data_IF_639828338361
#
_entry.id   IF_639828338361
#
_cell.length_a   1.000
_cell.length_b   1.000
_cell.length_c   1.000
_cell.angle_alpha   90.00
_cell.angle_beta   90.00
_cell.angle_gamma   90.00
#
_symmetry.space_group_name_H-M   'P 1'
#
loop_
_entity.id
_entity.type
_entity.pdbx_description
1 polymer ?
#
# COMPACT_ATOMS: atom_id res chain seq x y z
N UNK A 1 22.90 -17.63 -10.10
CA UNK A 1 22.20 -16.27 -10.02
C UNK A 1 23.38 -15.61 -10.75
N UNK A 2 23.05 -13.91 -11.25
CA UNK A 2 24.20 -12.42 -11.74
C UNK A 2 24.41 -13.18 -10.10
N UNK A 3 26.18 -12.54 -10.64
CA UNK A 3 26.85 -12.17 -9.70
C UNK A 3 26.40 -11.17 -8.19
N UNK A 4 26.33 -10.13 -9.19
CA UNK A 4 25.86 -8.59 -8.43
C UNK A 4 24.88 -8.85 -7.31
N UNK A 5 23.92 -10.22 -7.91
CA UNK A 5 22.70 -10.44 -6.98
C UNK A 5 23.30 -11.26 -5.56
N UNK A 6 24.01 -12.58 -5.69
CA UNK A 6 24.40 -13.60 -4.83
C UNK A 6 25.70 -12.35 -3.97
N UNK A 7 26.14 -11.25 -4.27
CA UNK A 7 26.92 -10.33 -3.76
C UNK A 7 26.04 -9.63 -3.00
N UNK A 8 24.96 -9.53 -3.22
CA UNK A 8 23.72 -8.65 -2.16
C UNK A 8 23.64 -9.35 -1.06
N UNK A 9 22.98 -10.44 -1.86
CA UNK A 9 22.54 -11.40 -0.43
C UNK A 9 23.73 -12.14 0.57
N UNK A 10 24.33 -12.47 0.09
CA UNK A 10 26.10 -12.28 0.76
C UNK A 10 26.55 -11.19 2.06
N UNK A 11 26.33 -10.12 1.50
CA UNK A 11 25.90 -9.11 2.29
C UNK A 11 25.43 -8.80 3.23
N UNK A 12 23.99 -9.17 2.92
CA UNK A 12 22.81 -9.32 4.08
C UNK A 12 23.32 -10.17 5.38
N UNK A 13 23.69 -11.05 4.79
CA UNK A 13 23.98 -12.33 5.35
C UNK A 13 25.29 -12.04 6.78
N UNK A 14 26.08 -11.71 5.75
CA UNK A 14 27.57 -10.49 6.82
C UNK A 14 26.94 -9.94 7.87
N UNK A 15 26.33 -8.66 7.31
CA UNK A 15 25.43 -7.70 8.09
C UNK A 15 24.79 -8.55 9.36
N UNK A 16 23.66 -9.35 8.92
CA UNK A 16 23.22 -10.30 10.53
C UNK A 16 23.94 -11.27 10.95
N UNK A 17 25.29 -11.64 10.70
CA UNK A 17 26.37 -12.42 10.75
C UNK A 17 27.04 -12.04 12.17
N UNK A 18 27.73 -13.35 12.72
CA UNK A 18 28.35 -12.80 13.84
C UNK A 18 29.26 -11.62 14.51
N UNK A 19 29.86 -11.15 13.02
CA UNK A 19 30.62 -10.05 13.49
C UNK A 19 30.20 -8.69 12.74
N UNK A 20 28.95 -8.98 12.10
CA UNK A 20 28.12 -8.16 11.58
C UNK A 20 27.46 -7.15 12.27
N UNK A 21 26.43 -5.72 11.76
CA UNK A 21 26.11 -5.09 12.94
C UNK A 21 25.09 -5.16 13.39
N UNK A 22 24.94 -4.40 14.79
CA UNK A 22 24.04 -4.77 15.93
C UNK A 22 22.96 -4.52 15.72
N UNK A 23 23.15 -3.48 14.69
CA UNK A 23 21.85 -2.69 14.36
C UNK A 23 20.40 -3.83 13.33
N UNK A 24 21.33 -4.51 12.27
CA UNK A 24 20.95 -5.17 11.65
C UNK A 24 20.51 -6.81 12.17
N UNK A 25 21.24 -6.89 13.15
CA UNK A 25 21.16 -8.43 13.96
C UNK A 25 20.09 -8.52 14.96
N UNK A 26 19.36 -6.85 15.44
CA UNK A 26 18.10 -6.71 16.08
C UNK A 26 16.74 -6.86 15.82
N UNK A 27 16.80 -6.47 14.07
CA UNK A 27 15.84 -6.65 13.05
C UNK A 27 14.93 -8.00 13.25
N UNK A 28 14.00 -7.30 13.56
CA UNK A 28 12.75 -9.01 12.83
C UNK A 28 11.84 -8.90 12.20
N UNK A 29 10.88 -9.82 11.77
CA UNK A 29 9.90 -9.42 10.59
C UNK A 29 8.67 -8.21 10.93
N UNK A 30 8.80 -7.66 12.31
CA UNK A 30 7.59 -7.24 12.37
C UNK A 30 8.16 -5.59 12.42
N UNK A 31 9.53 -5.62 12.54
CA UNK A 31 10.24 -4.02 12.45
C UNK A 31 10.67 -3.90 11.20
N UNK A 32 10.84 -5.13 10.08
CA UNK A 32 10.80 -4.62 8.44
C UNK A 32 9.56 -4.16 7.59
N UNK A 33 8.45 -3.68 8.26
CA UNK A 33 7.32 -3.54 8.01
C UNK A 33 7.35 -2.22 7.54
N UNK A 34 7.81 -1.32 8.78
CA UNK A 34 7.77 -0.15 8.08
C UNK A 34 8.75 0.49 7.25
N UNK A 35 10.22 0.20 7.35
CA UNK A 35 11.39 0.04 5.77
C UNK A 35 10.48 -0.07 4.87
N UNK A 36 10.33 -1.67 4.37
CA UNK A 36 9.50 -1.51 3.27
C UNK A 36 8.17 -0.74 2.85
N UNK A 37 7.92 -0.07 3.45
CA UNK A 37 6.64 1.00 3.21
C UNK A 37 7.28 2.56 2.99
N UNK A 38 7.89 2.58 3.72
CA UNK A 38 8.94 4.08 3.46
C UNK A 38 9.84 3.91 2.61
N UNK A 39 10.50 2.81 2.00
CA UNK A 39 10.92 2.58 0.56
C UNK A 39 10.15 2.23 -0.55
N UNK A 40 8.49 1.48 -0.13
CA UNK A 40 7.48 2.17 -1.36
C UNK A 40 7.63 3.29 -1.78
N UNK A 41 7.04 3.88 -0.92
CA UNK A 41 6.44 5.06 -0.92
C UNK A 41 7.73 6.57 -1.29
N UNK A 42 8.57 6.16 -0.72
CA UNK A 42 10.14 6.48 -1.60
C UNK A 42 10.52 6.75 -3.04
N UNK A 43 9.97 5.07 -3.32
CA UNK A 43 10.27 5.02 -4.79
C UNK A 43 8.93 5.44 -5.64
N UNK A 44 7.40 5.40 -5.34
CA UNK A 44 6.45 6.30 -5.58
C UNK A 44 6.76 7.34 -6.02
N UNK A 45 7.46 8.68 -4.90
CA UNK A 45 7.99 9.93 -5.27
C UNK A 45 8.63 10.15 -6.48
N UNK A 46 9.66 8.89 -6.25
CA UNK A 46 10.76 9.57 -7.56
C UNK A 46 10.27 8.75 -8.90
N UNK A 47 9.09 7.92 -8.67
CA UNK A 47 8.64 7.69 -10.31
C UNK A 47 7.73 9.06 -10.55
N UNK A 48 6.67 9.14 -9.73
CA UNK A 48 5.95 11.02 -9.99
C UNK A 48 6.88 11.88 -10.08
N UNK A 49 7.60 12.02 -9.89
CA UNK A 49 9.04 13.36 -10.60
C UNK A 49 9.67 12.93 -11.13
N UNK A 50 9.46 11.85 -12.31
CA UNK A 50 10.31 10.96 -13.22
C UNK A 50 11.92 11.25 -13.23
N UNK A 51 12.54 11.18 -11.82
CA UNK A 51 14.08 11.30 -11.46
C UNK A 51 14.41 9.41 -11.44
N UNK A 52 15.39 9.67 -12.82
CA UNK A 52 16.11 8.08 -13.08
C UNK A 52 16.89 8.09 -11.81
N UNK A 53 17.42 8.63 -11.22
CA UNK A 53 18.51 8.41 -10.55
C UNK A 53 17.69 8.21 -8.97
N UNK A 54 16.92 8.62 -8.65
CA UNK A 54 16.05 8.17 -7.64
C UNK A 54 15.42 7.05 -7.68
N UNK A 55 14.69 6.72 -8.86
CA UNK A 55 14.07 5.43 -9.31
C UNK A 55 15.02 4.62 -8.84
N UNK A 56 16.61 4.60 -9.50
CA UNK A 56 17.54 3.70 -9.06
C UNK A 56 17.91 3.27 -7.70
N UNK A 57 18.27 4.01 -6.82
CA UNK A 57 18.16 4.07 -5.86
C UNK A 57 17.15 3.59 -4.90
N UNK A 58 15.63 4.25 -5.23
CA UNK A 58 14.94 3.86 -4.31
C UNK A 58 14.20 2.05 -4.42
N UNK A 59 14.48 1.94 -5.69
CA UNK A 59 14.02 0.63 -6.66
C UNK A 59 15.65 -0.38 -5.68
N UNK A 60 16.58 -0.14 -5.80
CA UNK A 60 17.47 -0.80 -5.18
C UNK A 60 17.31 -0.69 -3.22
N UNK A 61 16.80 0.35 -2.94
CA UNK A 61 16.51 -0.11 -1.07
C UNK A 61 15.52 -1.35 -1.12
N UNK A 62 13.93 -1.00 -1.56
CA UNK A 62 13.09 -1.92 -1.60
C UNK A 62 13.69 -3.30 -1.62
N UNK A 63 14.56 -3.36 -2.85
CA UNK A 63 15.11 -4.91 -3.18
C UNK A 63 15.88 -5.30 -1.84
N UNK A 64 16.50 -4.24 -1.14
CA UNK A 64 17.30 -4.61 -0.09
C UNK A 64 16.40 -5.23 1.40
N UNK A 65 15.37 -4.43 1.53
CA UNK A 65 14.25 -4.36 2.22
C UNK A 65 13.88 -5.99 1.88
N UNK A 66 13.20 -6.44 0.92
CA UNK A 66 12.70 -7.71 0.55
C UNK A 66 13.68 -8.83 0.69
N UNK A 67 15.24 -8.83 0.22
CA UNK A 67 15.65 -9.67 0.49
C UNK A 67 16.21 -9.60 2.17
N UNK A 68 16.16 -8.79 2.62
CA UNK A 68 16.30 -8.74 4.13
C UNK A 68 15.32 -9.69 4.93
N UNK A 69 13.90 -9.16 4.46
CA UNK A 69 13.27 -10.26 4.83
C UNK A 69 13.24 -11.50 4.68
N UNK A 70 13.26 -12.08 3.70
CA UNK A 70 13.70 -13.25 2.83
C UNK A 70 14.86 -14.45 3.76
N UNK A 71 15.87 -13.43 4.24
CA UNK A 71 16.87 -13.86 4.86
C UNK A 71 16.56 -14.07 6.42
N UNK A 72 15.67 -13.19 7.25
CA UNK A 72 14.98 -13.33 8.43
C UNK A 72 13.99 -14.64 8.41
N UNK A 73 13.43 -14.77 7.47
CA UNK A 73 12.60 -16.03 7.09
C UNK A 73 13.35 -17.21 7.02
N UNK A 74 14.43 -16.95 6.53
CA UNK A 74 15.04 -18.21 6.17
C UNK A 74 15.85 -18.56 7.40
N UNK A 75 16.17 -17.74 8.38
CA UNK A 75 17.34 -17.85 10.03
C UNK A 75 16.00 -18.45 10.83
N UNK A 76 15.03 -18.50 10.43
CA UNK A 76 13.76 -18.98 11.24
C UNK A 76 13.52 -20.13 10.85
N UNK A 77 13.90 -21.10 9.58
CA UNK A 77 14.03 -22.20 8.84
C UNK A 77 12.45 -22.31 7.98
N UNK A 78 11.82 -21.08 8.03
CA UNK A 78 10.49 -21.44 6.87
C UNK A 78 10.94 -21.56 5.63
N UNK A 79 11.80 -20.45 4.96
CA UNK A 79 11.65 -21.07 3.67
C UNK A 79 13.04 -20.17 2.87
N UNK A 80 13.52 -20.19 1.74
CA UNK A 80 14.77 -19.77 1.16
C UNK A 80 14.08 -18.77 0.17
N UNK A 81 15.28 -18.07 0.01
CA UNK A 81 15.13 -16.88 -1.19
C UNK A 81 14.80 -17.91 -3.26
N UNK A 82 15.38 -19.11 -3.18
CA UNK A 82 14.92 -20.29 -4.19
C UNK A 82 13.36 -20.46 -4.13
N UNK A 83 12.71 -20.82 -2.61
CA UNK A 83 11.18 -20.86 -2.71
C UNK A 83 10.53 -19.71 -3.18
N UNK A 84 10.70 -18.43 -2.87
CA UNK A 84 10.29 -17.67 -3.73
C UNK A 84 10.94 -17.10 -4.25
N UNK A 85 11.45 -17.26 -5.34
CA UNK A 85 11.45 -17.03 -6.85
C UNK A 85 10.45 -18.26 -7.50
N UNK A 86 11.16 -20.08 -6.91
CA UNK A 86 10.23 -20.97 -7.78
C UNK A 86 8.82 -20.67 -7.66
N UNK A 87 8.06 -19.95 -6.44
CA UNK A 87 6.83 -19.70 -6.28
C UNK A 87 6.18 -18.68 -6.79
N UNK A 88 7.01 -17.51 -7.18
CA UNK A 88 6.45 -16.31 -8.33
C UNK A 88 6.57 -16.65 -9.19
N UNK A 89 8.03 -17.20 -10.10
CA UNK A 89 7.98 -18.09 -11.15
C UNK A 89 6.88 -18.77 -11.85
N UNK A 90 6.44 -19.96 -10.80
CA UNK A 90 5.70 -21.06 -11.07
C UNK A 90 4.34 -20.14 -11.33
N UNK A 91 3.59 -19.57 -10.26
CA UNK A 91 2.58 -18.59 -10.64
C UNK A 91 2.59 -17.17 -11.92
N UNK A 92 3.15 -16.98 -11.84
CA UNK A 92 3.35 -15.87 -12.95
C UNK A 92 3.09 -16.73 -14.66
N UNK A 93 3.74 -17.98 -14.70
CA UNK A 93 3.39 -19.12 -15.91
C UNK A 93 2.41 -19.41 -15.89
N UNK A 94 1.49 -19.62 -14.79
CA UNK A 94 0.37 -20.58 -14.91
C UNK A 94 -0.97 -19.01 -14.96
N UNK A 95 -0.32 -17.88 -14.78
CA UNK A 95 -1.30 -16.73 -15.05
C UNK A 95 -1.01 -16.06 -16.25
N UNK A 96 -0.31 -16.39 -17.11
CA UNK A 96 0.09 -16.62 -18.39
C UNK A 96 0.22 -17.33 -19.65
N UNK A 97 -1.28 -18.35 -19.68
CA UNK A 97 -1.13 -19.49 -20.45
C UNK A 97 -1.34 -19.10 -22.28
N UNK A 98 -1.40 -17.40 -22.13
CA UNK A 98 -1.40 -16.67 -23.70
C UNK A 98 0.06 -17.02 -23.80
N UNK A 99 0.92 -16.84 -23.39
CA UNK A 99 2.30 -16.72 -23.70
C UNK A 99 3.17 -17.75 -23.55
N UNK A 100 2.89 -18.87 -22.26
CA UNK A 100 3.67 -20.25 -21.79
C UNK A 100 2.68 -21.27 -22.07
N UNK A 101 1.42 -20.93 -22.57
CA UNK A 101 0.77 -22.55 -23.03
C UNK A 101 0.08 -22.20 -24.51
N UNK A 102 -1.22 -22.47 -24.47
CA UNK A 102 -2.05 -22.75 -25.82
C UNK A 102 -3.37 -21.68 -25.72
N UNK A 103 -3.56 -21.11 -25.29
CA UNK A 103 -4.65 -19.75 -24.75
C UNK A 103 -4.59 -18.83 -25.53
N UNK A 104 -5.29 -18.70 -26.71
CA UNK A 104 -5.34 -17.26 -27.47
C UNK A 104 -6.09 -16.22 -26.99
N UNK A 105 -5.51 -14.93 -27.11
CA UNK A 105 -6.21 -14.02 -26.59
C UNK A 105 -6.27 -13.08 -27.52
N UNK A 106 -7.25 -12.07 -27.75
CA UNK A 106 -7.21 -10.75 -29.03
C UNK A 106 -7.24 -9.80 -28.59
N UNK A 107 -6.72 -9.17 -27.31
CA UNK A 107 -6.62 -8.45 -26.87
C UNK A 107 -6.48 -8.18 -25.16
N UNK A 108 -6.60 -7.06 -24.27
CA UNK A 108 -6.17 -6.87 -23.09
C UNK A 108 -7.37 -7.49 -22.32
N UNK A 109 -8.88 -6.98 -22.79
CA UNK A 109 -9.92 -7.13 -22.15
C UNK A 109 -9.97 -9.00 -21.94
N UNK A 110 -9.39 -9.60 -23.12
CA UNK A 110 -9.43 -11.32 -22.52
C UNK A 110 -8.21 -11.81 -21.79
N UNK A 111 -7.17 -11.30 -21.55
CA UNK A 111 -5.89 -11.37 -20.90
C UNK A 111 -6.23 -11.02 -19.64
N UNK A 112 -7.12 -9.64 -19.31
CA UNK A 112 -7.68 -9.27 -17.65
C UNK A 112 -8.58 -10.33 -17.29
N UNK A 113 -9.77 -10.63 -18.49
CA UNK A 113 -10.65 -11.80 -17.74
C UNK A 113 -10.17 -13.33 -17.49
N UNK A 114 -9.26 -13.82 -18.32
CA UNK A 114 -8.38 -15.00 -17.84
C UNK A 114 -7.41 -14.92 -16.98
N UNK A 115 -7.24 -13.31 -16.48
CA UNK A 115 -6.45 -13.53 -15.47
C UNK A 115 -7.12 -13.55 -14.08
N UNK A 116 -8.14 -12.76 -14.13
CA UNK A 116 -9.15 -12.56 -13.06
C UNK A 116 -9.64 -14.43 -13.21
N UNK A 117 -9.91 -14.91 -14.08
CA UNK A 117 -10.30 -16.22 -13.67
C UNK A 117 -9.32 -17.18 -13.11
N UNK A 118 -8.07 -16.99 -13.55
CA UNK A 118 -7.09 -18.23 -12.43
C UNK A 118 -7.20 -17.60 -11.36
N UNK A 119 -7.29 -16.45 -11.04
CA UNK A 119 -7.27 -15.97 -9.67
C UNK A 119 -8.21 -16.52 -8.79
N UNK A 120 -9.33 -16.66 -9.36
CA UNK A 120 -10.38 -17.01 -8.52
C UNK A 120 -10.17 -18.35 -8.15
N UNK A 121 -10.07 -19.08 -9.28
CA UNK A 121 -10.13 -20.97 -9.53
C UNK A 121 -8.41 -20.84 -8.52
N UNK A 122 -7.48 -20.06 -7.72
CA UNK A 122 -6.43 -20.91 -6.93
C UNK A 122 -7.04 -20.54 -5.91
N UNK A 123 -8.05 -19.24 -5.36
CA UNK A 123 -8.50 -19.21 -4.46
C UNK A 123 -9.58 -20.03 -4.25
N UNK A 124 -10.20 -20.35 -4.99
CA UNK A 124 -11.05 -21.66 -4.35
C UNK A 124 -10.41 -23.46 -4.19
N UNK A 125 -9.01 -23.25 -4.41
CA UNK A 125 -8.27 -24.28 -3.92
C UNK A 125 -7.97 -24.48 -2.64
N UNK A 126 -7.35 -23.01 -2.16
CA UNK A 126 -7.08 -22.87 -0.70
C UNK A 126 -8.28 -22.75 0.10
N UNK A 127 -8.62 -23.19 0.90
CA UNK A 127 -9.65 -23.19 1.78
C UNK A 127 -9.82 -21.76 2.66
N UNK A 128 -9.44 -20.53 2.13
CA UNK A 128 -9.53 -19.32 2.29
C UNK A 128 -10.42 -18.46 1.74
N UNK A 129 -11.57 -18.71 2.21
CA UNK A 129 -12.98 -18.01 2.00
C UNK A 129 -12.84 -16.29 2.32
N UNK A 130 -11.64 -15.89 2.62
CA UNK A 130 -11.27 -14.41 3.09
C UNK A 130 -10.96 -13.51 1.70
N UNK A 131 -12.13 -12.81 1.93
CA UNK A 131 -12.40 -11.64 1.02
C UNK A 131 -11.16 -10.82 1.66
N UNK A 132 -9.50 -11.45 0.84
CA UNK A 132 -8.26 -10.79 1.20
C UNK A 132 -8.27 -9.16 0.25
N UNK A 133 -8.71 -8.64 1.47
CA UNK A 133 -8.22 -6.96 1.56
C UNK A 133 -7.16 -6.66 2.72
N UNK A 134 -6.20 -6.59 2.28
CA UNK A 134 -4.43 -6.36 3.40
C UNK A 134 -4.94 -5.46 4.35
N UNK A 135 -4.66 -5.89 5.82
CA UNK A 135 -5.34 -4.72 7.08
C UNK A 135 -4.13 -3.97 6.95
N UNK A 136 -2.92 -4.28 6.50
CA UNK A 136 -1.93 -3.12 6.44
C UNK A 136 -2.31 -1.80 5.28
N UNK A 137 -3.09 -1.71 4.42
CA UNK A 137 -3.62 -1.15 3.52
C UNK A 137 -4.10 0.07 4.32
N UNK A 138 -3.78 1.59 3.96
CA UNK A 138 -4.25 2.80 4.18
C UNK A 138 -5.65 2.25 4.76
N UNK A 139 -6.88 2.90 5.82
CA UNK A 139 -8.12 2.65 6.09
C UNK A 139 -8.62 3.34 5.26
N UNK A 140 -9.01 4.53 4.42
CA UNK A 140 -8.96 4.88 2.89
C UNK A 140 -9.28 3.73 1.90
N UNK A 141 -8.21 3.55 1.52
CA UNK A 141 -8.04 2.73 0.43
C UNK A 141 -8.49 0.88 0.88
N UNK A 142 -8.29 0.54 1.78
CA UNK A 142 -9.11 -0.57 2.59
C UNK A 142 -10.57 -0.41 2.26
N UNK A 143 -11.20 0.96 2.64
CA UNK A 143 -12.49 0.81 2.92
C UNK A 143 -12.67 1.19 1.54
N UNK A 144 -12.38 1.67 0.51
CA UNK A 144 -12.62 1.69 -0.75
C UNK A 144 -12.84 0.33 -1.65
N UNK A 145 -11.59 -0.08 -1.50
CA UNK A 145 -11.62 -1.90 -2.16
C UNK A 145 -12.76 -2.43 -1.44
N UNK A 146 -13.00 -2.18 -0.34
CA UNK A 146 -14.18 -3.75 0.42
C UNK A 146 -15.25 -3.08 -0.38
N UNK A 147 -15.81 -1.46 -0.46
CA UNK A 147 -16.83 -1.01 -1.26
C UNK A 147 -16.80 -1.52 -2.83
N UNK A 148 -15.76 -1.67 -3.32
CA UNK A 148 -15.73 -2.29 -4.95
C UNK A 148 -16.08 -3.29 -5.28
N UNK A 149 -15.32 -4.28 -4.25
CA UNK A 149 -15.57 -5.50 -3.76
C UNK A 149 -16.70 -6.18 -3.65
N UNK A 150 -17.99 -5.23 -2.80
CA UNK A 150 -19.25 -5.11 -1.87
C UNK A 150 -20.23 -4.81 -3.47
N UNK A 151 -19.46 -3.75 -4.62
CA UNK A 151 -20.68 -3.71 -5.79
C UNK A 151 -20.10 -4.65 -6.45
N UNK A 152 -18.89 -5.25 -6.88
CA UNK A 152 -18.85 -6.23 -7.76
C UNK A 152 -19.60 -7.88 -7.30
N UNK A 153 -19.95 -7.58 -6.18
CA UNK A 153 -20.74 -9.11 -5.74
C UNK A 153 -22.30 -9.14 -5.56
N UNK A 154 -22.50 -7.54 -6.29
CA UNK A 154 -24.28 -7.42 -6.01
C UNK A 154 -24.43 -6.65 -4.79
N UNK A 155 -23.89 -6.85 -4.02
CA UNK A 155 -24.43 -6.24 -2.66
C UNK A 155 -24.33 -4.92 -2.99
N UNK A 156 -25.57 -4.19 -2.27
CA UNK A 156 -26.12 -2.64 -2.72
C UNK A 156 -25.40 -2.23 -1.44
N UNK A 157 -24.71 -0.91 -1.79
CA UNK A 157 -23.55 -1.06 -0.42
C UNK A 157 -24.17 0.22 0.28
N UNK A 158 -25.84 0.60 -0.13
CA UNK A 158 -26.39 1.42 1.27
C UNK A 158 -26.86 -0.14 2.59
N UNK A 159 -26.55 -1.30 1.83
CA UNK A 159 -27.00 -2.33 2.85
C UNK A 159 -26.11 -2.59 4.03
N UNK A 160 -24.47 -2.00 3.72
CA UNK A 160 -23.36 -1.80 4.73
C UNK A 160 -23.56 -0.77 5.78
N UNK A 161 -24.17 0.00 5.86
CA UNK A 161 -24.94 0.90 6.41
C UNK A 161 -25.79 0.39 7.50
N UNK A 162 -26.07 0.15 9.07
CA UNK A 162 -27.26 -0.06 9.49
C UNK A 162 -28.53 0.94 9.45
N UNK A 163 -28.12 2.27 8.91
CA UNK A 163 -28.88 3.08 8.65
C UNK A 163 -29.37 3.17 7.25
N UNK A 164 -30.13 2.31 6.62
CA UNK A 164 -30.81 2.44 5.39
C UNK A 164 -30.95 3.82 5.11
N UNK A 165 -30.06 4.67 3.94
CA UNK A 165 -31.06 5.31 3.15
C UNK A 165 -29.90 6.59 2.75
N UNK A 166 -29.73 6.98 1.45
CA UNK A 166 -28.65 7.53 1.09
C UNK A 166 -29.47 9.39 0.83
N UNK A 167 -30.52 9.05 0.95
CA UNK A 167 -31.37 10.34 1.45
C UNK A 167 -31.12 11.16 2.88
N UNK A 168 -30.96 10.30 3.63
CA UNK A 168 -30.83 10.73 5.29
C UNK A 168 -29.78 11.22 5.79
N UNK A 169 -28.74 11.24 4.84
CA UNK A 169 -27.31 11.52 5.66
C UNK A 169 -26.65 12.90 5.10
N UNK A 170 -27.40 13.77 4.56
CA UNK A 170 -27.71 15.06 4.36
C UNK A 170 -28.17 15.58 5.64
N UNK A 171 -29.45 15.25 6.01
CA UNK A 171 -30.04 15.22 6.95
C UNK A 171 -29.10 14.90 8.48
N UNK A 172 -28.83 13.71 8.37
CA UNK A 172 -27.64 13.42 9.47
C UNK A 172 -26.71 14.50 9.45
N UNK A 173 -25.36 14.67 8.72
CA UNK A 173 -24.84 15.67 8.35
C UNK A 173 -25.18 16.65 9.18
N UNK A 174 -26.56 17.54 8.99
CA UNK A 174 -26.40 18.56 9.62
C UNK A 174 -27.32 18.70 10.61
N UNK A 175 -27.45 17.25 11.53
CA UNK A 175 -28.13 16.76 12.72
C UNK A 175 -27.36 16.74 13.08
N UNK A 176 -25.67 16.07 13.06
CA UNK A 176 -24.66 15.55 13.94
C UNK A 176 -24.00 16.31 14.76
N UNK A 177 -24.58 16.00 16.29
CA UNK A 177 -23.61 16.63 17.80
C UNK A 177 -22.61 16.35 18.01
N UNK A 178 -21.37 16.96 17.35
CA UNK A 178 -19.92 16.41 17.18
C UNK A 178 -19.93 15.93 19.18
N UNK A 179 -20.46 16.93 19.77
CA UNK A 179 -20.06 16.76 21.15
C UNK A 179 -20.35 15.57 21.55
N UNK A 180 -21.23 14.34 20.61
CA UNK A 180 -21.38 13.06 21.11
C UNK A 180 -20.92 11.97 20.42
N UNK A 181 -19.75 12.60 19.53
CA UNK A 181 -20.24 11.55 18.34
C UNK A 181 -19.28 10.45 19.02
N UNK A 182 -20.24 9.42 18.18
CA UNK A 182 -19.25 7.70 18.91
C UNK A 182 -18.65 7.33 17.90
N UNK A 183 -17.54 5.98 17.89
CA UNK A 183 -16.83 5.23 16.84
C UNK A 183 -18.10 4.75 15.59
N UNK A 184 -19.23 4.76 16.01
CA UNK A 184 -19.98 3.83 14.86
C UNK A 184 -20.66 4.85 13.96
N UNK A 185 -20.76 6.40 14.71
CA UNK A 185 -21.06 7.05 13.62
C UNK A 185 -19.97 8.02 12.64
N UNK A 186 -18.68 7.85 13.28
CA UNK A 186 -17.67 8.49 12.72
C UNK A 186 -17.15 7.52 11.96
N UNK A 187 -17.57 5.71 12.14
CA UNK A 187 -16.96 5.19 10.94
C UNK A 187 -18.33 5.11 9.28
N UNK A 188 -19.20 5.67 9.67
CA UNK A 188 -20.30 6.01 8.68
C UNK A 188 -20.16 7.16 8.32
N UNK A 189 -19.37 8.37 8.67
CA UNK A 189 -19.28 9.66 8.19
C UNK A 189 -18.11 9.23 7.16
N UNK A 190 -16.91 8.59 7.54
CA UNK A 190 -15.85 8.37 6.94
C UNK A 190 -16.18 7.24 5.52
N UNK A 191 -17.10 6.19 6.08
CA UNK A 191 -17.69 5.17 4.89
C UNK A 191 -18.39 6.03 3.91
N UNK A 192 -19.14 7.17 4.19
CA UNK A 192 -20.11 7.94 3.00
C UNK A 192 -19.20 9.02 2.39
N UNK A 193 -18.23 9.58 3.12
CA UNK A 193 -16.89 10.25 2.28
C UNK A 193 -16.32 9.64 1.24
N UNK A 194 -15.77 8.87 1.91
CA UNK A 194 -14.83 7.56 1.02
C UNK A 194 -16.05 7.47 -0.66
N UNK A 195 -17.31 6.89 -0.22
CA UNK A 195 -17.92 6.55 -1.40
C UNK A 195 -18.71 7.33 -1.97
N UNK A 196 -18.95 8.39 -1.86
CA UNK A 196 -19.16 9.79 -2.27
C UNK A 196 -18.04 10.29 -3.26
N UNK A 197 -17.41 10.38 -2.65
CA UNK A 197 -16.02 10.93 -3.63
C UNK A 197 -15.75 9.80 -4.70
N UNK A 198 -16.06 8.28 -4.39
CA UNK A 198 -15.44 7.94 -5.71
C UNK A 198 -16.64 7.67 -6.27
N UNK A 199 -17.68 7.92 -6.05
CA UNK A 199 -19.02 7.56 -7.02
C UNK A 199 -18.99 8.84 -8.23
N UNK A 200 -18.17 10.11 -7.16
CA UNK A 200 -18.72 11.36 -8.12
C UNK A 200 -17.42 11.86 -9.01
N UNK A 201 -16.11 10.88 -8.68
CA UNK A 201 -14.32 11.13 -9.59
C UNK A 201 -13.91 12.16 -8.82
N UNK A 202 -13.98 11.86 -7.22
CA UNK A 202 -13.30 12.96 -6.57
C UNK A 202 -12.13 11.67 -5.84
N UNK A 203 -10.88 12.28 -6.27
CA UNK A 203 -9.75 10.54 -5.67
C UNK A 203 -9.46 11.82 -4.21
N UNK A 204 -10.08 10.98 -3.37
CA UNK A 204 -9.94 11.30 -1.85
C UNK A 204 -8.52 11.24 -1.57
N UNK A 205 -7.16 10.58 -1.95
CA UNK A 205 -5.76 10.21 -1.15
C UNK A 205 -5.22 11.61 -1.80
N UNK A 206 -5.51 11.43 -3.02
CA UNK A 206 -5.60 13.23 -3.91
C UNK A 206 -5.38 14.65 -3.44
N UNK A 207 -6.71 14.75 -2.79
CA UNK A 207 -7.36 15.60 -2.18
C UNK A 207 -6.89 15.94 -0.66
N UNK A 208 -6.20 14.88 0.32
CA UNK A 208 -5.71 14.50 1.31
C UNK A 208 -4.29 15.23 1.36
N UNK A 209 -4.03 14.59 0.31
CA UNK A 209 -2.26 14.66 0.26
C UNK A 209 -2.47 16.49 -0.52
N UNK A 210 -2.76 16.97 -1.25
CA UNK A 210 -3.32 18.04 -1.66
C UNK A 210 -3.26 19.16 -0.37
N UNK A 211 -4.27 18.80 0.42
CA UNK A 211 -4.66 19.82 1.95
C UNK A 211 -3.33 19.65 2.59
N UNK A 212 -2.91 18.88 2.73
CA UNK A 212 -1.79 18.57 3.75
C UNK A 212 -0.51 19.12 3.12
N UNK A 213 0.02 19.79 1.88
CA UNK A 213 0.79 20.83 1.86
C UNK A 213 0.26 22.06 2.16
N UNK A 214 -0.95 22.03 2.04
CA UNK A 214 -1.37 23.38 2.52
C UNK A 214 -1.24 23.90 4.23
N UNK A 215 -1.33 22.60 4.92
CA UNK A 215 -1.00 22.83 6.03
C UNK A 215 0.44 23.03 6.13
N UNK A 216 1.35 22.33 5.40
CA UNK A 216 3.03 22.33 5.26
C UNK A 216 3.66 23.71 4.66
N UNK A 217 2.89 24.18 4.01
CA UNK A 217 3.26 25.84 3.76
C UNK A 217 2.60 26.41 4.72
N UNK A 218 1.88 26.18 4.87
CA UNK A 218 1.41 27.22 6.17
C UNK A 218 2.80 27.37 7.45
N UNK A 219 3.23 26.20 8.02
CA UNK A 219 3.94 26.16 9.01
C UNK A 219 5.01 26.71 8.36
N UNK A 220 5.42 26.32 7.13
CA UNK A 220 6.69 26.66 6.77
C UNK A 220 6.86 28.38 6.61
N UNK A 221 5.63 29.06 6.35
CA UNK A 221 5.64 30.48 5.89
C UNK A 221 5.85 31.15 7.61
N UNK A 222 5.23 30.49 8.54
CA UNK A 222 5.24 31.41 9.99
C UNK A 222 6.52 30.65 10.35
N UNK A 223 7.27 29.90 10.52
CA UNK A 223 8.47 29.67 10.71
C UNK A 223 9.73 30.86 9.59
N UNK A 224 9.37 31.30 8.77
CA UNK A 224 10.07 32.38 8.56
C UNK A 224 9.75 33.76 8.46
N UNK A 225 8.67 33.97 9.43
CA UNK A 225 8.51 35.14 9.46
C UNK A 225 8.77 35.09 11.25
N UNK A 226 9.81 34.16 11.91
CA UNK A 226 9.49 34.44 13.16
C UNK A 226 11.48 33.98 13.17
N UNK A 227 11.92 33.92 12.21
CA UNK A 227 13.23 34.31 11.83
C UNK A 227 13.70 35.90 11.11
N UNK A 228 12.88 36.48 11.30
CA UNK A 228 13.49 37.90 10.79
C UNK A 228 14.86 38.40 11.67
N UNK A 229 16.07 38.41 11.63
CA UNK A 229 16.64 39.23 12.56
C UNK A 229 16.45 40.31 13.19
N UNK A 230 16.33 40.41 14.31
CA UNK A 230 15.92 41.76 15.33
C UNK A 230 17.10 42.94 14.94
N UNK A 231 17.43 43.56 13.89
CA UNK A 231 18.12 44.72 13.86
C UNK A 231 17.47 45.99 14.47
N UNK A 232 17.33 46.03 15.68
CA UNK A 232 17.44 47.17 16.82
C UNK A 232 18.19 46.70 17.60
N UNK A 233 19.08 47.58 18.03
CA UNK A 233 19.63 48.66 18.29
C UNK A 233 21.05 48.68 18.54
N UNK A 234 22.07 49.31 17.65
CA UNK A 234 23.42 50.37 18.15
C UNK A 234 23.48 51.67 17.56
N UNK A 235 22.99 52.36 18.53
CA UNK A 235 22.93 53.61 18.73
C UNK A 235 23.85 53.80 20.18
#
# INVERSE_FOLDING_TARGET
>A
MSECFEDLLQLIKTLRGPKGCPWDKKQDIQSIKKYILEEAYELLDAITSADHDAILEEAGDLLFQILFLIELEHEAGFFTIEDVINATKEKMIRRHPHVFGDTKVSGISDVLQNWEKIKQDEKSHKNNNELLIPISMPGSERLLKAFKLAQKKGLDPKCLLKDQQSDELKEKISNLNLENLDTQQLQSLLYFFITYSYSNGLDIDKNLREFSEVILQKINSQNKSTNKPDYKSAK
#
